data_IF_444821736164
#
_entry.id   IF_444821736164
#
_cell.length_a   1.000
_cell.length_b   1.000
_cell.length_c   1.000
_cell.angle_alpha   90.00
_cell.angle_beta   90.00
_cell.angle_gamma   90.00
#
_symmetry.space_group_name_H-M   'P 1'
#
loop_
_entity.id
_entity.type
_entity.pdbx_description
1 polymer ?
#
# COMPACT_ATOMS: atom_id res chain seq x y z
N UNK A 1 -12.89 -16.16 -5.52
CA UNK A 1 -14.47 -15.43 -5.76
C UNK A 1 -14.62 -14.52 -6.80
N UNK A 2 -13.40 -13.40 -6.80
CA UNK A 2 -13.17 -12.66 -7.95
C UNK A 2 -13.20 -13.17 -9.41
N UNK A 3 -12.22 -14.66 -9.26
CA UNK A 3 -12.18 -15.29 -11.06
C UNK A 3 -13.66 -15.63 -11.60
N UNK A 4 -14.47 -16.24 -10.82
CA UNK A 4 -15.58 -16.93 -11.05
C UNK A 4 -16.97 -15.44 -11.10
N UNK A 5 -16.32 -14.82 -10.51
CA UNK A 5 -17.40 -13.09 -11.06
C UNK A 5 -16.81 -12.82 -12.23
N UNK A 6 -15.50 -12.51 -12.77
CA UNK A 6 -15.37 -12.18 -13.95
C UNK A 6 -15.53 -13.53 -15.14
N UNK A 7 -15.77 -14.84 -14.71
CA UNK A 7 -15.86 -15.27 -15.63
C UNK A 7 -17.23 -15.92 -16.31
N UNK A 8 -18.05 -14.95 -15.60
CA UNK A 8 -19.84 -15.01 -15.83
C UNK A 8 -20.15 -14.30 -16.83
N UNK A 9 -21.27 -15.12 -17.49
CA UNK A 9 -21.87 -13.89 -18.57
C UNK A 9 -22.46 -12.81 -18.12
N UNK A 10 -22.03 -12.06 -18.76
CA UNK A 10 -22.50 -10.39 -18.30
C UNK A 10 -22.33 -9.76 -19.54
N UNK A 11 -23.93 -8.09 -18.49
CA UNK A 11 -24.28 -7.41 -19.84
C UNK A 11 -23.04 -6.36 -19.92
N UNK A 12 -23.05 -5.58 -20.87
CA UNK A 12 -21.91 -4.66 -20.99
C UNK A 12 -21.74 -3.35 -20.12
N UNK A 13 -22.79 -3.49 -19.59
CA UNK A 13 -22.98 -1.98 -18.56
C UNK A 13 -22.64 -3.09 -17.32
N UNK A 14 -22.70 -4.58 -17.14
CA UNK A 14 -21.90 -4.76 -16.42
C UNK A 14 -20.58 -4.69 -15.83
N UNK A 15 -20.28 -5.38 -17.41
CA UNK A 15 -18.38 -5.17 -17.63
C UNK A 15 -18.18 -3.85 -17.34
N UNK A 16 -18.86 -2.74 -18.01
CA UNK A 16 -17.88 -1.55 -17.63
C UNK A 16 -18.36 -1.06 -16.32
N UNK A 17 -19.53 -1.44 -14.99
CA UNK A 17 -19.21 -1.19 -13.99
C UNK A 17 -17.77 -1.79 -13.20
N UNK A 18 -17.30 -2.94 -13.75
CA UNK A 18 -16.18 -3.99 -12.80
C UNK A 18 -14.95 -3.29 -13.65
N UNK A 19 -14.93 -2.62 -14.57
CA UNK A 19 -13.78 -2.38 -15.32
C UNK A 19 -13.44 -0.98 -14.57
N UNK A 20 -14.41 0.20 -14.66
CA UNK A 20 -14.38 1.22 -14.06
C UNK A 20 -13.76 1.23 -12.83
N UNK A 21 -14.27 0.04 -11.74
CA UNK A 21 -13.54 0.03 -10.32
C UNK A 21 -12.35 -0.51 -10.72
N UNK A 22 -11.82 -1.28 -10.93
CA UNK A 22 -10.84 -1.93 -11.56
C UNK A 22 -9.43 -1.13 -11.93
N UNK A 23 -10.22 -0.04 -12.96
CA UNK A 23 -9.45 1.26 -13.42
C UNK A 23 -9.16 2.16 -12.26
N UNK A 24 -10.32 2.51 -11.08
CA UNK A 24 -10.12 3.29 -10.58
C UNK A 24 -8.88 2.75 -9.36
N UNK A 25 -8.70 1.66 -9.12
CA UNK A 25 -8.19 0.55 -8.12
C UNK A 25 -6.44 0.76 -8.87
N UNK A 26 -6.42 0.48 -10.05
CA UNK A 26 -5.17 0.66 -10.68
C UNK A 26 -4.46 2.11 -10.98
N UNK A 27 -5.38 2.76 -10.80
CA UNK A 27 -4.47 4.43 -10.86
C UNK A 27 -3.95 4.81 -9.42
N UNK A 28 -4.94 4.28 -8.19
CA UNK A 28 -4.66 4.29 -6.96
C UNK A 28 -3.50 3.62 -6.85
N UNK A 29 -3.08 2.28 -7.41
CA UNK A 29 -1.81 1.83 -7.10
C UNK A 29 -0.82 1.99 -7.62
N UNK A 30 -0.89 2.80 -9.20
CA UNK A 30 0.35 3.19 -9.92
C UNK A 30 0.83 4.57 -9.03
N UNK A 31 -0.25 5.46 -8.69
CA UNK A 31 0.15 6.46 -8.03
C UNK A 31 0.85 5.88 -6.85
N UNK A 32 0.48 5.08 -6.19
CA UNK A 32 1.43 4.89 -4.51
C UNK A 32 2.86 4.00 -5.07
N UNK A 33 3.06 3.61 -6.15
CA UNK A 33 3.94 2.75 -6.82
C UNK A 33 4.80 4.30 -6.93
N UNK A 34 4.39 5.04 -7.60
CA UNK A 34 5.29 6.32 -7.85
C UNK A 34 5.98 6.85 -7.01
N UNK A 35 5.20 7.17 -6.03
CA UNK A 35 5.58 8.08 -4.29
C UNK A 35 6.37 6.73 -4.09
N UNK A 36 6.18 5.75 -3.79
CA UNK A 36 7.39 5.08 -3.24
C UNK A 36 8.56 4.69 -4.20
N UNK A 37 8.83 5.14 -5.33
CA UNK A 37 9.54 4.82 -6.41
C UNK A 37 10.40 6.45 -6.05
N UNK A 38 9.69 7.47 -5.94
CA UNK A 38 10.48 8.61 -5.43
C UNK A 38 11.33 8.49 -3.97
N UNK A 39 10.54 8.28 -3.05
CA UNK A 39 11.21 7.56 -1.70
C UNK A 39 12.48 7.06 -2.04
N UNK A 40 12.41 5.69 -2.51
CA UNK A 40 13.51 4.97 -2.38
C UNK A 40 14.49 5.87 -3.05
N UNK A 41 14.32 6.76 -3.83
CA UNK A 41 15.17 7.50 -5.06
C UNK A 41 15.59 8.11 -3.86
N UNK A 42 15.04 8.87 -3.01
CA UNK A 42 15.75 9.84 -2.29
C UNK A 42 16.35 9.36 -1.23
N UNK A 43 15.92 8.11 -0.79
CA UNK A 43 17.00 7.46 0.26
C UNK A 43 17.88 6.53 0.01
N UNK A 44 18.48 6.44 -1.72
CA UNK A 44 19.51 5.11 -1.91
C UNK A 44 20.59 6.71 -2.47
N UNK A 45 19.99 7.32 -3.55
CA UNK A 45 21.01 8.40 -4.31
C UNK A 45 21.49 8.88 -3.31
N UNK A 46 21.84 9.67 -2.67
CA UNK A 46 21.83 10.81 -1.91
C UNK A 46 23.39 9.90 -1.19
N UNK A 47 23.34 9.02 -0.66
CA UNK A 47 24.46 8.33 -0.05
C UNK A 47 25.44 8.03 -0.67
N UNK A 48 24.95 7.23 -2.22
CA UNK A 48 25.62 6.95 -3.52
C UNK A 48 27.06 8.69 -3.24
N UNK A 49 26.34 9.58 -3.57
CA UNK A 49 27.26 10.50 -3.88
C UNK A 49 27.90 11.15 -2.55
N UNK A 50 28.06 10.63 -1.23
CA UNK A 50 28.61 10.62 -0.28
C UNK A 50 27.85 11.83 0.85
N UNK A 51 26.37 12.55 0.06
CA UNK A 51 25.56 12.97 1.18
C UNK A 51 24.77 12.47 2.02
N UNK A 52 25.46 12.90 3.26
CA UNK A 52 24.92 12.35 4.26
C UNK A 52 23.27 12.66 4.61
N UNK A 53 22.16 11.64 4.83
CA UNK A 53 21.21 12.16 5.31
C UNK A 53 21.07 12.15 6.85
N UNK A 54 22.17 12.29 7.61
CA UNK A 54 21.95 11.82 9.16
C UNK A 54 21.82 13.29 9.51
N UNK A 55 21.46 13.37 10.95
CA UNK A 55 21.82 14.72 11.53
C UNK A 55 22.96 14.24 12.25
N UNK A 56 23.96 14.45 12.32
CA UNK A 56 25.17 13.69 13.23
C UNK A 56 25.45 15.09 14.42
N UNK A 57 24.70 15.15 15.41
CA UNK A 57 24.77 15.91 16.58
C UNK A 57 25.92 15.44 17.40
N UNK A 58 26.83 14.14 17.50
CA UNK A 58 27.56 13.51 18.13
C UNK A 58 28.74 12.98 17.34
N UNK A 59 29.88 13.17 17.72
CA UNK A 59 31.57 13.45 16.75
C UNK A 59 31.87 11.64 16.72
N UNK A 60 31.17 10.98 17.92
CA UNK A 60 31.89 9.31 18.08
C UNK A 60 31.63 8.23 16.84
N UNK A 61 30.37 8.32 16.29
CA UNK A 61 30.40 7.60 15.34
C UNK A 61 30.68 8.42 13.62
N UNK A 62 31.88 7.86 13.01
CA UNK A 62 32.65 8.24 11.74
C UNK A 62 32.58 7.17 10.93
N UNK A 63 31.15 6.29 11.08
CA UNK A 63 31.00 5.36 9.90
C UNK A 63 30.51 6.20 8.70
N UNK A 64 30.92 5.40 7.82
CA UNK A 64 30.35 5.65 6.75
C UNK A 64 29.03 5.93 6.12
N UNK A 65 28.21 7.06 5.27
CA UNK A 65 26.66 7.30 5.48
C UNK A 65 26.53 5.65 5.15
N UNK A 66 25.42 4.95 5.78
CA UNK A 66 24.70 3.53 5.49
C UNK A 66 23.06 4.17 5.27
N UNK A 67 22.36 3.43 4.76
CA UNK A 67 20.83 3.26 4.65
C UNK A 67 20.14 3.27 5.74
N UNK A 68 20.62 1.96 6.35
CA UNK A 68 20.31 1.96 7.76
C UNK A 68 21.40 2.19 8.86
N UNK A 69 21.36 2.69 9.82
CA UNK A 69 21.81 2.27 10.72
C UNK A 69 21.73 0.97 11.64
N UNK A 70 23.10 0.27 11.45
CA UNK A 70 22.39 -1.35 13.05
C UNK A 70 23.94 -1.76 13.19
N UNK A 71 23.90 -2.76 14.31
CA UNK A 71 25.26 -3.20 14.75
C UNK A 71 25.44 -4.27 13.53
N UNK A 72 27.05 -4.12 13.29
CA UNK A 72 27.11 -5.55 12.63
C UNK A 72 28.22 -6.29 13.21
N UNK A 73 28.51 -7.40 13.09
CA UNK A 73 29.15 -8.41 13.51
C UNK A 73 30.86 -8.39 13.09
N UNK A 74 30.76 -7.94 12.01
CA UNK A 74 32.19 -7.34 10.90
C UNK A 74 32.32 -6.04 10.90
N UNK A 75 33.37 -5.20 10.33
CA UNK A 75 34.03 -4.18 10.08
C UNK A 75 33.73 -3.79 8.71
N UNK A 76 31.71 -3.00 8.91
CA UNK A 76 31.25 -2.38 7.50
C UNK A 76 32.22 -1.36 7.13
N UNK A 77 33.48 -0.66 7.63
CA UNK A 77 34.32 0.22 7.15
C UNK A 77 35.35 0.17 6.17
N UNK A 78 35.39 -0.84 6.17
CA UNK A 78 36.75 -1.67 5.26
C UNK A 78 36.13 -1.90 3.73
N UNK A 79 36.62 -1.96 2.63
CA UNK A 79 36.36 -2.06 1.43
C UNK A 79 36.75 -3.54 1.04
N UNK A 80 35.82 -4.24 0.75
CA UNK A 80 35.10 -4.26 -0.23
C UNK A 80 33.55 -4.51 1.13
N UNK A 81 33.25 -4.90 2.53
CA UNK A 81 32.76 -5.08 3.11
C UNK A 81 31.02 -4.24 3.14
N UNK A 82 31.90 -2.80 2.98
CA UNK A 82 31.07 -2.00 3.20
C UNK A 82 29.76 -1.65 1.77
N UNK A 83 30.68 -1.66 0.81
CA UNK A 83 30.24 -1.93 -0.76
C UNK A 83 28.85 -3.41 -1.04
N UNK A 84 29.18 -4.17 -0.25
CA UNK A 84 28.60 -5.39 -0.42
C UNK A 84 26.98 -5.11 0.65
N UNK A 85 27.70 -4.90 1.83
CA UNK A 85 26.70 -4.20 2.80
C UNK A 85 25.41 -3.24 2.42
N UNK A 86 26.08 -1.97 1.71
CA UNK A 86 24.59 -1.11 0.85
C UNK A 86 23.98 -1.64 0.40
N UNK A 87 24.82 -2.54 -0.63
CA UNK A 87 23.83 -3.00 -2.08
C UNK A 87 23.18 -4.25 -1.53
N UNK A 88 23.01 -5.25 -0.02
CA UNK A 88 22.51 -5.99 0.10
C UNK A 88 21.02 -5.21 1.16
N UNK A 89 21.45 -4.16 1.91
CA UNK A 89 20.38 -3.18 2.25
C UNK A 89 19.84 -2.71 0.76
N UNK A 90 20.39 -1.96 0.05
CA UNK A 90 19.03 -1.75 -1.24
C UNK A 90 18.20 -2.75 -1.78
N UNK A 91 18.71 -3.60 -1.70
CA UNK A 91 17.92 -5.35 -2.00
C UNK A 91 17.08 -5.60 -0.96
N UNK A 92 17.38 -6.04 0.20
CA UNK A 92 16.44 -6.12 1.17
C UNK A 92 15.23 -4.72 1.65
N UNK A 93 16.20 -3.05 1.27
CA UNK A 93 14.77 -2.21 1.12
C UNK A 93 13.24 -2.63 -0.15
N UNK A 94 13.78 -2.71 -0.95
CA UNK A 94 13.24 -2.70 -2.04
C UNK A 94 12.10 -4.37 -2.15
N UNK A 95 12.64 -5.29 -1.57
CA UNK A 95 11.81 -6.48 -1.26
C UNK A 95 10.61 -6.22 -0.03
N UNK A 96 11.33 -5.68 0.74
CA UNK A 96 10.42 -5.40 2.33
C UNK A 96 9.47 -4.46 1.88
N UNK A 97 9.52 -3.04 0.86
CA UNK A 97 8.71 -2.29 0.03
C UNK A 97 7.68 -3.05 -0.59
N UNK A 98 7.77 -4.39 -1.40
CA UNK A 98 7.32 -5.00 -2.36
C UNK A 98 6.35 -6.06 -1.15
N UNK A 99 6.87 -6.44 -0.23
CA UNK A 99 5.72 -6.98 0.27
C UNK A 99 4.35 -6.43 0.67
N UNK A 100 5.26 -5.18 1.27
CA UNK A 100 4.63 -4.53 2.33
C UNK A 100 3.12 -3.67 1.53
N UNK A 101 4.12 -3.80 0.06
CA UNK A 101 2.64 -2.96 -1.04
C UNK A 101 1.29 -4.22 -1.50
N UNK A 102 2.38 -5.54 -1.37
CA UNK A 102 1.81 -6.72 -1.59
C UNK A 102 0.36 -6.68 -0.92
N UNK A 103 0.54 -6.42 0.64
CA UNK A 103 -0.52 -6.78 1.57
C UNK A 103 -1.92 -5.89 1.31
N UNK A 104 -1.24 -4.17 0.44
CA UNK A 104 -2.56 -3.28 0.62
C UNK A 104 -2.91 -3.33 -1.03
N UNK A 105 -2.07 -3.66 -2.18
CA UNK A 105 -2.75 -4.07 -3.30
C UNK A 105 -3.83 -5.14 -3.23
N UNK A 106 -3.64 -6.42 -2.65
CA UNK A 106 -4.43 -7.26 -2.27
C UNK A 106 -5.87 -6.70 -1.65
N UNK A 107 -5.87 -5.90 -0.49
CA UNK A 107 -7.41 -5.26 0.00
C UNK A 107 -7.60 -4.29 -1.31
N UNK A 108 -6.93 -3.36 -1.38
CA UNK A 108 -7.78 -3.13 -2.61
C UNK A 108 -8.36 -3.38 -3.39
N UNK A 109 -8.18 -4.81 -4.35
CA UNK A 109 -8.23 -5.31 -5.05
C UNK A 109 -9.36 -5.84 -4.53
N UNK A 110 -9.75 -6.48 -3.60
CA UNK A 110 -10.73 -7.09 -2.67
C UNK A 110 -11.81 -6.12 -2.47
N UNK A 111 -11.71 -5.11 -1.98
CA UNK A 111 -12.87 -3.68 -1.82
C UNK A 111 -12.89 -3.26 -2.80
N UNK A 112 -12.55 -3.42 -4.57
CA UNK A 112 -13.04 -2.74 -5.40
C UNK A 112 -14.01 -3.33 -6.35
N UNK A 113 -13.60 -4.71 -6.43
CA UNK A 113 -13.96 -5.91 -6.75
C UNK A 113 -15.57 -6.29 -5.95
N UNK A 114 -15.77 -5.50 -4.85
CA UNK A 114 -16.71 -6.11 -3.84
C UNK A 114 -17.50 -5.23 -4.39
N UNK A 115 -17.13 -3.59 -4.69
CA UNK A 115 -17.79 -2.04 -4.53
C UNK A 115 -18.47 -2.12 -6.03
N UNK A 116 -17.60 -2.52 -6.87
CA UNK A 116 -17.89 -3.43 -8.29
C UNK A 116 -19.44 -4.29 -8.33
N UNK A 117 -19.03 -5.59 -7.68
CA UNK A 117 -20.39 -6.34 -7.69
C UNK A 117 -21.70 -5.70 -6.98
N UNK A 118 -21.59 -4.55 -5.62
CA UNK A 118 -22.39 -4.21 -5.18
C UNK A 118 -23.05 -2.93 -6.05
N UNK A 119 -22.49 -2.62 -7.16
CA UNK A 119 -22.86 -1.50 -8.38
C UNK A 119 -23.81 -1.76 -9.35
N UNK A 120 -23.52 -3.44 -9.69
CA UNK A 120 -23.74 -4.30 -10.28
C UNK A 120 -25.44 -4.89 -9.61
N UNK A 121 -25.23 -5.13 -8.48
CA UNK A 121 -26.76 -5.40 -8.05
C UNK A 121 -27.45 -4.08 -7.42
N UNK A 122 -27.13 -2.91 -7.22
CA UNK A 122 -27.57 -1.67 -7.53
C UNK A 122 -28.61 -1.48 -8.44
N UNK A 123 -28.04 -1.75 -9.51
CA UNK A 123 -28.33 -1.23 -11.24
C UNK A 123 -29.31 -2.03 -11.44
N UNK A 124 -29.17 -3.78 -10.85
CA UNK A 124 -30.20 -4.96 -11.73
C UNK A 124 -31.29 -4.42 -10.25
N UNK A 125 -31.65 -3.46 -9.34
CA UNK A 125 -32.68 -3.53 -7.84
C UNK A 125 -33.23 -2.25 -8.40
N UNK A 126 -32.53 -0.82 -9.57
CA UNK A 126 -32.85 0.14 -9.65
C UNK A 126 -33.72 -0.27 -11.01
N UNK A 127 -33.50 -1.63 -12.01
CA UNK A 127 -34.38 -1.74 -13.26
C UNK A 127 -35.07 -2.81 -12.89
N UNK A 128 -35.56 -3.06 -11.07
CA UNK A 128 -36.44 -4.26 -11.33
C UNK A 128 -37.64 -4.31 -11.83
N UNK A 129 -38.71 -2.78 -12.20
CA UNK A 129 -39.51 -3.30 -12.50
C UNK A 129 -39.60 -3.54 -13.95
N UNK A 130 -38.61 -3.46 -14.67
CA UNK A 130 -38.15 -3.72 -16.52
C UNK A 130 -38.29 -5.59 -16.68
N UNK A 131 -37.84 -5.89 -15.46
CA UNK A 131 -37.49 -7.52 -15.90
C UNK A 131 -39.23 -8.46 -15.22
N UNK A 132 -39.60 -9.21 -16.59
CA UNK A 132 -40.88 -9.97 -16.37
C UNK A 132 -40.89 -11.02 -16.15
N UNK A 133 -39.19 -11.28 -14.98
CA UNK A 133 -39.18 -12.35 -13.71
C UNK A 133 -38.88 -11.82 -12.96
N UNK A 134 -39.41 -10.38 -12.33
CA UNK A 134 -38.44 -10.04 -11.00
C UNK A 134 -38.56 -10.55 -9.84
N UNK A 135 -38.99 -11.27 -9.41
CA UNK A 135 -39.06 -12.18 -8.23
C UNK A 135 -37.81 -13.16 -8.48
N UNK A 136 -37.48 -13.61 -9.44
CA UNK A 136 -36.43 -14.51 -9.84
C UNK A 136 -34.97 -13.42 -9.74
N UNK A 137 -35.12 -12.41 -10.43
CA UNK A 137 -34.00 -11.59 -10.25
C UNK A 137 -33.70 -10.87 -9.26
N UNK A 138 -34.82 -10.78 -8.14
CA UNK A 138 -34.79 -10.37 -6.42
C UNK A 138 -34.14 -11.40 -5.76
N UNK A 139 -34.69 -12.84 -6.01
CA UNK A 139 -33.53 -13.68 -5.54
C UNK A 139 -32.08 -13.74 -5.40
N UNK A 140 -31.90 -13.36 -6.30
CA UNK A 140 -30.69 -13.96 -7.41
C UNK A 140 -29.79 -12.25 -6.78
N UNK A 141 -30.61 -11.13 -6.44
CA UNK A 141 -29.46 -10.10 -5.91
C UNK A 141 -29.32 -10.18 -4.45
N UNK A 142 -30.28 -11.01 -3.84
CA UNK A 142 -30.42 -11.19 -2.18
C UNK A 142 -29.28 -11.68 -2.13
N UNK A 143 -29.18 -13.50 -3.08
CA UNK A 143 -28.07 -14.35 -3.01
C UNK A 143 -26.84 -13.88 -3.10
N UNK A 144 -26.71 -12.92 -3.77
CA UNK A 144 -25.30 -12.57 -4.52
C UNK A 144 -24.84 -11.54 -3.24
N UNK A 145 -25.83 -10.80 -2.44
CA UNK A 145 -25.34 -9.94 -1.59
C UNK A 145 -25.26 -10.59 -0.47
N UNK A 146 -25.93 -11.57 0.15
CA UNK A 146 -25.38 -12.03 1.19
C UNK A 146 -24.15 -12.87 0.91
N UNK A 147 -23.86 -13.36 0.11
CA UNK A 147 -22.62 -13.98 -0.04
C UNK A 147 -21.01 -12.62 -0.15
N UNK A 148 -21.29 -11.69 -0.91
CA UNK A 148 -20.50 -10.41 -0.48
C UNK A 148 -20.63 -9.97 1.23
N UNK A 149 -21.71 -9.84 1.46
CA UNK A 149 -21.57 -9.93 3.38
C UNK A 149 -20.25 -10.64 3.55
N UNK A 150 -20.46 -12.23 3.68
CA UNK A 150 -20.03 -12.87 3.72
C UNK A 150 -18.43 -12.66 3.91
N UNK A 151 -18.14 -12.38 2.57
CA UNK A 151 -16.41 -11.79 2.37
C UNK A 151 -16.32 -10.75 2.80
N UNK A 152 -17.30 -9.55 3.12
CA UNK A 152 -16.68 -8.29 4.24
C UNK A 152 -16.24 -8.92 5.10
N UNK A 153 -17.39 -9.84 5.69
CA UNK A 153 -17.05 -9.98 7.12
C UNK A 153 -15.64 -11.05 7.62
N UNK A 154 -15.02 -11.27 6.62
CA UNK A 154 -13.92 -12.63 6.53
C UNK A 154 -12.82 -11.26 6.38
N UNK A 155 -13.05 -10.25 5.39
CA UNK A 155 -12.28 -9.34 4.81
C UNK A 155 -12.03 -8.76 6.24
N UNK A 156 -12.96 -7.86 7.05
CA UNK A 156 -12.91 -7.23 8.10
C UNK A 156 -12.40 -7.99 9.35
N UNK A 157 -12.74 -9.10 9.81
CA UNK A 157 -11.78 -10.22 10.51
C UNK A 157 -10.15 -9.81 10.72
N UNK A 158 -9.92 -10.18 9.33
CA UNK A 158 -8.08 -10.10 8.68
C UNK A 158 -8.17 -8.71 9.09
N UNK A 159 -8.29 -7.59 8.19
CA UNK A 159 -7.75 -6.40 8.01
C UNK A 159 -7.80 -5.51 9.16
N UNK A 160 -9.33 -5.44 9.69
CA UNK A 160 -8.94 -4.40 10.86
C UNK A 160 -8.00 -4.45 12.22
N UNK A 161 -7.82 -5.70 12.48
CA UNK A 161 -6.19 -5.72 13.16
C UNK A 161 -5.23 -5.14 12.69
N UNK A 162 -5.13 -5.69 10.83
CA UNK A 162 -4.09 -5.11 10.73
C UNK A 162 -4.11 -3.79 10.73
N UNK A 163 -5.16 -3.03 10.06
CA UNK A 163 -5.10 -1.26 9.83
C UNK A 163 -5.02 -0.57 11.05
N UNK A 164 -5.84 -1.33 12.07
CA UNK A 164 -5.27 -0.80 13.59
C UNK A 164 -3.91 -0.36 14.03
N UNK A 165 -3.17 -1.66 13.66
CA UNK A 165 -2.16 -1.30 14.37
C UNK A 165 -0.70 -0.80 13.33
N UNK A 166 -1.63 -0.31 11.64
CA UNK A 166 -1.02 0.45 11.29
C UNK A 166 -1.23 1.95 11.07
N UNK A 167 -2.56 2.27 11.71
CA UNK A 167 -2.84 3.55 11.84
C UNK A 167 -2.10 4.24 13.44
N UNK A 168 -1.95 2.91 14.30
CA UNK A 168 -1.02 3.33 15.34
C UNK A 168 0.61 3.55 15.09
N UNK A 169 1.41 2.77 14.12
CA UNK A 169 2.49 2.90 13.75
C UNK A 169 2.78 4.08 13.05
N UNK A 170 1.83 4.52 11.83
CA UNK A 170 1.69 5.77 11.37
C UNK A 170 1.53 6.78 12.16
N UNK A 171 1.35 7.03 13.07
CA UNK A 171 0.43 7.95 14.40
C UNK A 171 1.99 8.42 14.86
N UNK A 172 2.59 7.10 14.95
CA UNK A 172 4.03 7.13 15.97
C UNK A 172 4.96 7.71 15.06
N UNK A 173 5.51 7.36 14.04
CA UNK A 173 6.33 7.79 12.65
C UNK A 173 5.99 9.28 12.38
N UNK A 174 4.77 9.45 12.30
CA UNK A 174 4.13 11.11 11.83
C UNK A 174 4.75 12.39 12.84
N UNK A 175 4.59 11.42 14.53
CA UNK A 175 5.60 12.38 15.45
C UNK A 175 6.52 12.62 15.59
N UNK A 176 7.54 11.23 15.20
CA UNK A 176 9.09 11.63 15.33
C UNK A 176 9.35 12.32 13.75
N UNK A 177 8.52 12.19 12.70
CA UNK A 177 9.07 13.40 11.44
C UNK A 177 8.44 14.62 11.74
N UNK A 178 7.84 14.90 12.43
CA UNK A 178 7.14 16.70 13.05
C UNK A 178 7.94 16.78 14.08
N UNK A 179 8.63 16.17 14.70
CA UNK A 179 9.86 16.67 15.64
C UNK A 179 10.95 16.33 15.06
N UNK A 180 11.43 15.93 13.88
CA UNK A 180 12.50 15.85 12.78
C UNK A 180 12.15 17.28 12.31
N UNK A 181 11.74 17.51 11.49
CA UNK A 181 11.21 18.92 10.76
C UNK A 181 11.16 20.30 11.38
N UNK A 182 11.05 20.04 12.84
CA UNK A 182 10.88 20.90 13.92
C UNK A 182 12.16 21.52 14.15
N UNK A 183 12.77 20.41 14.52
CA UNK A 183 14.05 20.49 14.97
C UNK A 183 15.54 20.91 13.94
N UNK A 184 15.37 20.70 12.87
CA UNK A 184 15.93 21.00 11.94
C UNK A 184 15.90 22.52 11.29
N UNK A 185 14.14 22.85 11.06
CA UNK A 185 13.86 24.28 10.92
C UNK A 185 14.67 25.19 12.20
N UNK A 186 14.46 24.92 13.37
CA UNK A 186 14.90 25.54 14.64
C UNK A 186 16.47 25.66 14.16
N UNK A 187 17.40 24.88 13.59
CA UNK A 187 18.86 25.04 14.00
C UNK A 187 19.22 26.14 12.65
N UNK A 188 18.46 26.22 11.52
CA UNK A 188 18.77 26.78 10.18
C UNK A 188 18.06 28.01 10.68
N UNK A 189 17.08 28.53 11.49
CA UNK A 189 16.75 29.85 11.94
C UNK A 189 18.53 30.51 13.15
N UNK A 190 19.03 29.63 13.53
CA UNK A 190 20.01 30.01 14.17
C UNK A 190 21.75 29.75 13.90
N UNK A 191 21.96 29.65 12.63
CA UNK A 191 22.35 29.96 12.18
C UNK A 191 22.34 31.19 10.42
#
# INVERSE_FOLDING_TARGET
MITKDWIKSKNDQEKCFMIQRAQSARIIIICAYCLMGIQCFFLVIPPIFGMSMRLTPNITDPGKPMLVQSYYVYDITKRPQYELTFLSQVIYIVIALMIYTGIDNFLSLLIFHISGQLDIIKSRLTCLDKYTNYRKVLKCCINKHLRLLRAIDVIEDVYNNILLSLFIYFAILFAFYAFRVISVSIKTFKN
#
